data_IF_883981778686
#
_entry.id   IF_883981778686
#
_cell.length_a   1.000
_cell.length_b   1.000
_cell.length_c   1.000
_cell.angle_alpha   90.00
_cell.angle_beta   90.00
_cell.angle_gamma   90.00
#
_symmetry.space_group_name_H-M   'P 1'
#
loop_
_entity.id
_entity.type
_entity.pdbx_description
1 polymer ?
#
# COMPACT_ATOMS: atom_id res chain seq x y z
N UNK A 1 -28.92 26.44 13.15
CA UNK A 1 -27.38 25.82 13.16
C UNK A 1 -27.80 24.25 13.78
N UNK A 2 -27.39 22.91 13.20
CA UNK A 2 -28.37 21.49 13.91
C UNK A 2 -26.68 21.05 14.58
N UNK A 3 -27.00 20.23 15.12
CA UNK A 3 -26.42 19.88 16.39
C UNK A 3 -25.58 18.49 15.32
N UNK A 4 -24.20 18.15 15.24
CA UNK A 4 -23.46 17.24 14.71
C UNK A 4 -24.04 16.40 15.50
N UNK A 5 -24.29 15.12 14.74
CA UNK A 5 -24.60 14.05 15.34
C UNK A 5 -23.12 13.64 16.03
N UNK A 6 -23.23 13.37 17.14
CA UNK A 6 -21.76 12.89 17.67
C UNK A 6 -22.03 10.80 17.41
N UNK A 7 -21.24 10.67 16.65
CA UNK A 7 -21.07 9.00 16.82
C UNK A 7 -20.31 8.74 18.03
N UNK A 8 -21.39 7.98 18.85
CA UNK A 8 -20.50 7.17 19.63
C UNK A 8 -19.37 5.81 19.56
N UNK A 9 -18.50 6.11 19.62
CA UNK A 9 -16.70 5.68 19.43
C UNK A 9 -16.92 4.18 20.02
N UNK A 10 -17.20 3.52 21.17
CA UNK A 10 -17.30 2.30 21.64
C UNK A 10 -18.83 2.07 21.28
N UNK A 11 -19.63 1.96 20.86
CA UNK A 11 -20.79 1.28 19.85
C UNK A 11 -19.96 1.13 18.51
N UNK A 12 -19.88 2.08 17.96
CA UNK A 12 -19.29 1.77 16.72
C UNK A 12 -17.72 0.82 16.62
N UNK A 13 -17.54 0.56 17.63
CA UNK A 13 -16.42 -0.63 18.01
C UNK A 13 -16.55 -1.84 17.46
N UNK A 14 -17.92 -1.53 18.22
CA UNK A 14 -18.55 -3.05 18.81
C UNK A 14 -19.31 -3.55 17.36
N UNK A 15 -20.46 -2.71 16.83
CA UNK A 15 -20.52 -2.78 15.72
C UNK A 15 -19.50 -3.02 14.55
N UNK A 16 -18.84 -2.51 14.34
CA UNK A 16 -17.95 -2.82 13.27
C UNK A 16 -17.48 -4.13 13.85
N UNK A 17 -17.28 -4.96 15.02
CA UNK A 17 -16.09 -5.55 14.96
C UNK A 17 -17.38 -7.18 15.02
N UNK A 18 -18.58 -6.45 14.81
CA UNK A 18 -19.68 -7.85 14.38
C UNK A 18 -20.00 -7.68 13.13
N UNK A 19 -19.39 -6.99 11.99
CA UNK A 19 -19.19 -6.83 10.82
C UNK A 19 -20.47 -6.56 10.08
N UNK A 20 -20.53 -5.42 10.88
CA UNK A 20 -21.60 -4.53 10.37
C UNK A 20 -20.97 -3.40 8.88
N UNK A 21 -21.92 -3.45 7.97
CA UNK A 21 -21.27 -2.69 6.76
C UNK A 21 -21.82 -1.10 6.93
N UNK A 22 -20.72 -0.28 5.77
CA UNK A 22 -20.73 1.24 6.39
C UNK A 22 -22.25 2.00 6.10
N UNK A 23 -22.88 1.18 5.38
CA UNK A 23 -24.15 1.84 4.95
C UNK A 23 -25.27 1.35 6.12
N UNK A 24 -24.87 0.25 6.61
CA UNK A 24 -25.82 -0.47 8.19
C UNK A 24 -25.95 1.20 8.98
N UNK A 25 -24.22 1.14 9.19
CA UNK A 25 -23.37 1.87 10.25
C UNK A 25 -23.72 3.69 10.10
N UNK A 26 -23.93 3.33 8.29
CA UNK A 26 -24.58 5.27 8.63
C UNK A 26 -25.83 5.43 8.79
N UNK A 27 -26.76 4.38 8.61
CA UNK A 27 -27.90 4.39 8.55
C UNK A 27 -28.21 3.84 9.84
N UNK A 28 -27.74 3.39 11.30
CA UNK A 28 -27.74 3.21 12.76
C UNK A 28 -27.29 5.00 13.17
N UNK A 29 -26.20 5.40 12.78
CA UNK A 29 -25.79 6.86 13.88
C UNK A 29 -26.64 7.66 12.83
N UNK A 30 -27.49 7.67 12.00
CA UNK A 30 -27.92 8.87 10.92
C UNK A 30 -26.95 9.66 10.34
N UNK A 31 -25.83 9.14 9.93
CA UNK A 31 -24.90 10.17 8.95
C UNK A 31 -24.53 9.41 7.67
N UNK A 32 -23.87 10.11 7.12
CA UNK A 32 -23.62 9.70 6.05
C UNK A 32 -22.11 8.31 5.69
N UNK A 33 -22.20 7.43 4.69
CA UNK A 33 -20.98 6.40 4.93
C UNK A 33 -19.62 7.37 4.87
N UNK A 34 -19.11 8.44 4.25
CA UNK A 34 -18.54 8.82 4.89
C UNK A 34 -17.70 9.58 5.88
N UNK A 35 -18.89 9.65 6.98
CA UNK A 35 -18.76 9.97 8.38
C UNK A 35 -18.77 8.96 9.05
N UNK A 36 -19.00 7.57 8.71
CA UNK A 36 -18.33 6.68 9.35
C UNK A 36 -16.82 6.09 9.06
N UNK A 37 -16.59 6.45 7.49
CA UNK A 37 -15.39 6.07 7.48
C UNK A 37 -14.57 7.14 7.98
N UNK A 38 -14.71 8.45 8.40
CA UNK A 38 -14.16 9.35 9.20
C UNK A 38 -13.79 8.90 10.41
N UNK A 39 -15.14 8.24 11.26
CA UNK A 39 -15.17 8.14 12.79
C UNK A 39 -14.42 6.56 12.94
N UNK A 40 -14.42 6.02 12.17
CA UNK A 40 -13.90 4.63 12.21
C UNK A 40 -12.27 4.63 11.94
N UNK A 41 -11.84 5.79 11.39
CA UNK A 41 -10.27 5.84 11.04
C UNK A 41 -9.96 7.13 12.54
N UNK A 42 -10.77 7.95 12.81
CA UNK A 42 -10.45 8.49 14.32
C UNK A 42 -10.54 6.96 15.68
N UNK A 43 -11.44 6.07 14.87
CA UNK A 43 -11.07 5.18 16.41
C UNK A 43 -10.06 4.13 15.86
N UNK A 44 -9.24 4.08 15.25
CA UNK A 44 -8.09 3.34 14.82
C UNK A 44 -8.70 1.91 14.16
N UNK A 45 -10.40 1.90 13.62
CA UNK A 45 -10.75 0.59 13.05
C UNK A 45 -10.31 0.24 11.49
N UNK A 46 -9.87 1.55 10.72
CA UNK A 46 -9.65 1.90 9.60
C UNK A 46 -7.96 1.23 9.61
N UNK A 47 -7.86 -0.10 8.65
CA UNK A 47 -6.77 -0.77 8.51
C UNK A 47 -5.85 0.32 7.94
N UNK A 48 -4.41 0.68 8.01
CA UNK A 48 -3.35 1.75 7.26
C UNK A 48 -3.44 1.37 6.32
N UNK A 49 -3.91 2.53 5.37
CA UNK A 49 -3.34 2.31 3.73
C UNK A 49 -2.50 1.71 3.28
N UNK A 50 -1.76 1.02 2.39
CA UNK A 50 -0.33 1.09 2.15
C UNK A 50 0.06 2.35 1.52
N UNK A 51 0.91 2.71 2.14
CA UNK A 51 1.61 4.00 1.08
C UNK A 51 2.71 3.59 0.17
N UNK A 52 2.74 3.87 -1.06
CA UNK A 52 3.31 3.64 -2.23
C UNK A 52 4.46 4.28 -2.28
N UNK A 53 4.08 5.90 -1.81
CA UNK A 53 4.99 6.98 -1.84
C UNK A 53 6.61 7.02 -1.98
N UNK A 54 6.97 5.99 -1.06
CA UNK A 54 8.57 5.33 -1.31
C UNK A 54 8.81 5.35 -2.24
N UNK A 55 8.28 4.16 -2.68
CA UNK A 55 8.29 2.91 -3.73
C UNK A 55 8.25 3.86 -5.06
N UNK A 56 7.05 4.63 -5.34
CA UNK A 56 6.38 4.98 -6.04
C UNK A 56 6.42 6.67 -6.51
N UNK A 57 7.79 7.57 -6.40
CA UNK A 57 7.76 8.39 -5.35
C UNK A 57 7.37 9.64 -6.91
N UNK A 58 6.95 8.75 -8.37
CA UNK A 58 7.00 9.54 -9.11
C UNK A 58 5.38 10.15 -9.39
N UNK A 59 4.77 10.61 -9.94
CA UNK A 59 3.39 11.11 -10.38
C UNK A 59 3.41 10.32 -11.40
N UNK A 60 2.62 9.16 -11.47
CA UNK A 60 2.67 8.22 -13.08
C UNK A 60 1.21 8.85 -13.43
N UNK A 61 1.43 8.89 -14.70
CA UNK A 61 0.12 9.21 -15.79
C UNK A 61 -0.37 7.35 -15.60
N UNK A 62 -1.77 7.17 -15.73
CA UNK A 62 -3.02 6.53 -15.87
C UNK A 62 -2.68 5.52 -16.55
N UNK A 63 -1.96 5.78 -17.62
CA UNK A 63 -1.52 4.40 -18.76
C UNK A 63 -0.19 4.02 -18.11
N UNK A 64 0.52 4.71 -17.32
CA UNK A 64 1.91 4.15 -16.70
C UNK A 64 1.36 3.00 -15.42
N UNK A 65 0.29 3.54 -14.97
CA UNK A 65 -0.43 3.26 -13.51
C UNK A 65 -0.37 1.45 -13.46
N UNK A 66 0.01 0.84 -14.67
CA UNK A 66 -0.74 -0.27 -14.32
C UNK A 66 0.58 -1.39 -14.68
N UNK A 67 1.75 -0.74 -15.51
CA UNK A 67 2.97 -0.90 -16.16
C UNK A 67 3.19 -1.96 -15.28
N UNK A 68 3.85 -2.90 -15.58
CA UNK A 68 5.24 -4.09 -14.94
C UNK A 68 6.22 -3.34 -14.00
N UNK A 69 6.74 -2.78 -14.05
CA UNK A 69 7.30 -1.69 -12.96
C UNK A 69 6.82 -1.37 -11.65
N UNK A 70 5.62 -0.61 -12.23
CA UNK A 70 4.93 -0.12 -11.37
C UNK A 70 3.91 -1.10 -10.30
N UNK A 71 3.55 -1.82 -11.06
CA UNK A 71 3.06 -2.85 -10.12
C UNK A 71 3.60 -4.19 -9.17
N UNK A 72 5.23 -3.94 -9.80
CA UNK A 72 6.59 -4.66 -9.03
C UNK A 72 6.55 -3.81 -7.98
N UNK A 73 6.97 -2.48 -8.36
CA UNK A 73 7.03 -1.85 -7.13
C UNK A 73 5.82 -1.64 -6.01
N UNK A 74 5.18 -1.76 -6.20
CA UNK A 74 3.51 -1.47 -5.27
C UNK A 74 4.05 -3.13 -4.56
N UNK A 75 3.92 -3.86 -5.46
CA UNK A 75 3.99 -5.49 -4.89
C UNK A 75 5.09 -5.32 -3.95
N UNK A 76 6.13 -4.98 -3.50
CA UNK A 76 7.56 -4.99 -2.84
C UNK A 76 7.25 -3.95 -1.95
N UNK A 77 6.58 -2.93 -1.73
CA UNK A 77 6.28 -1.75 -1.06
C UNK A 77 4.97 -2.05 0.19
N UNK A 78 4.24 -3.28 -0.48
CA UNK A 78 3.28 -3.91 0.28
C UNK A 78 3.96 -4.80 1.59
N UNK A 79 5.01 -5.43 0.85
CA UNK A 79 5.91 -6.64 1.19
C UNK A 79 6.57 -6.07 2.31
N UNK A 80 7.20 -5.03 2.52
CA UNK A 80 8.01 -4.17 3.25
C UNK A 80 6.89 -3.82 4.36
N UNK A 81 6.05 -3.36 4.07
CA UNK A 81 4.71 -3.17 4.97
C UNK A 81 3.97 -4.05 5.89
N UNK A 82 4.37 -5.37 5.59
CA UNK A 82 3.96 -6.59 6.21
C UNK A 82 2.64 -6.88 5.81
N UNK A 83 2.22 -6.24 4.59
CA UNK A 83 0.84 -6.70 3.83
C UNK A 83 1.22 -8.29 3.31
N UNK A 84 0.56 -8.92 2.85
CA UNK A 84 -0.10 -10.65 2.44
C UNK A 84 -0.03 -10.03 1.23
N UNK A 85 0.74 -10.96 0.66
CA UNK A 85 1.00 -10.56 -1.21
C UNK A 85 0.44 -12.18 -1.99
N UNK A 86 -0.08 -12.38 -2.74
CA UNK A 86 -0.25 -13.46 -3.56
C UNK A 86 1.31 -14.04 -3.82
N UNK A 87 1.80 -15.32 -3.54
CA UNK A 87 3.26 -15.63 -3.20
C UNK A 87 4.04 -15.03 -5.10
N UNK A 88 3.13 -15.88 -5.57
CA UNK A 88 3.29 -15.49 -6.96
C UNK A 88 3.76 -14.33 -7.63
N UNK A 89 2.86 -13.34 -6.98
CA UNK A 89 3.05 -11.78 -7.47
C UNK A 89 4.39 -11.27 -6.61
N UNK A 90 4.46 -11.68 -5.25
CA UNK A 90 5.67 -11.45 -4.88
C UNK A 90 6.94 -11.81 -5.57
N UNK A 91 7.04 -13.26 -5.77
CA UNK A 91 8.18 -13.63 -6.26
C UNK A 91 8.71 -12.92 -7.87
N UNK A 92 7.22 -12.79 -8.47
CA UNK A 92 7.55 -11.93 -10.08
C UNK A 92 8.24 -10.66 -9.46
N UNK A 93 7.68 -9.67 -8.78
CA UNK A 93 8.49 -8.67 -7.97
C UNK A 93 10.19 -8.34 -7.71
N UNK A 94 10.02 -10.12 -6.66
CA UNK A 94 11.54 -10.16 -5.95
C UNK A 94 12.54 -10.18 -7.70
N UNK A 95 12.00 -11.04 -8.16
CA UNK A 95 12.84 -11.55 -9.27
C UNK A 95 13.23 -10.77 -10.22
N UNK A 96 12.48 -9.86 -10.56
CA UNK A 96 12.61 -8.32 -11.50
C UNK A 96 13.34 -7.64 -10.48
N UNK A 97 13.54 -7.10 -9.44
CA UNK A 97 14.42 -6.09 -8.87
C UNK A 97 15.67 -7.00 -8.49
N UNK A 98 15.69 -8.19 -8.48
CA UNK A 98 17.13 -8.75 -8.47
C UNK A 98 17.51 -8.73 -9.64
N UNK A 99 17.36 -9.05 -10.78
CA UNK A 99 17.48 -9.14 -12.13
C UNK A 99 17.96 -7.75 -12.17
N UNK A 100 17.25 -6.38 -12.13
CA UNK A 100 18.06 -5.51 -12.03
C UNK A 100 19.44 -4.85 -11.30
N UNK A 101 19.38 -4.89 -9.91
CA UNK A 101 20.35 -5.43 -8.64
C UNK A 101 21.75 -5.51 -9.29
N UNK A 102 20.98 -6.73 -9.72
CA UNK A 102 22.64 -7.99 -10.39
C UNK A 102 23.81 -7.64 -11.46
N UNK A 103 22.57 -6.61 -12.34
CA UNK A 103 23.19 -5.89 -13.79
C UNK A 103 23.24 -5.07 -13.52
N UNK A 104 23.70 -3.96 -12.01
CA UNK A 104 23.76 -2.78 -12.13
C UNK A 104 22.76 -1.69 -12.45
N UNK A 105 21.62 -2.04 -12.58
CA UNK A 105 20.81 -1.21 -13.18
C UNK A 105 19.80 -1.03 -11.71
N UNK A 106 18.87 0.36 -12.80
CA UNK A 106 17.65 1.08 -11.83
C UNK A 106 17.05 0.94 -12.32
N UNK A 107 15.46 1.72 -12.19
CA UNK A 107 14.63 2.65 -13.20
C UNK A 107 14.56 4.32 -12.62
N UNK A 108 14.12 4.31 -13.74
CA UNK A 108 14.01 6.43 -14.15
C UNK A 108 12.31 5.55 -14.57
N UNK A 109 11.60 6.95 -14.27
CA UNK A 109 10.51 7.23 -14.93
C UNK A 109 9.94 8.50 -15.69
N UNK A 110 9.42 8.34 -16.70
CA UNK A 110 9.33 9.74 -17.75
C UNK A 110 7.98 9.93 -17.68
N UNK A 111 7.14 11.00 -18.02
CA UNK A 111 6.02 10.84 -18.46
C UNK A 111 5.33 10.41 -19.63
N UNK A 112 6.27 10.82 -20.47
CA UNK A 112 5.69 10.37 -21.91
C UNK A 112 6.20 8.86 -22.38
N UNK A 113 7.63 8.33 -22.11
CA UNK A 113 7.54 7.35 -22.37
C UNK A 113 7.53 5.97 -21.61
N UNK A 114 7.18 6.47 -20.17
CA UNK A 114 6.85 5.75 -19.11
C UNK A 114 8.39 5.37 -17.95
N UNK A 115 8.33 4.13 -17.56
CA UNK A 115 9.16 3.44 -16.76
C UNK A 115 10.66 2.38 -17.92
N UNK A 116 11.62 3.07 -17.52
CA UNK A 116 12.68 2.49 -18.10
C UNK A 116 14.21 2.47 -17.50
N UNK A 117 15.01 1.24 -17.65
CA UNK A 117 16.17 1.00 -17.17
C UNK A 117 17.78 2.19 -17.22
N UNK A 118 17.67 1.89 -16.27
CA UNK A 118 18.70 3.20 -16.52
C UNK A 118 20.19 2.47 -15.33
N UNK A 119 21.57 2.56 -15.90
CA UNK A 119 22.51 2.86 -14.77
C UNK A 119 22.47 2.32 -13.25
N UNK A 120 22.63 1.70 -12.47
CA UNK A 120 22.57 2.20 -11.10
C UNK A 120 23.57 2.87 -10.86
N UNK A 121 23.43 4.10 -9.79
CA UNK A 121 24.59 4.72 -9.07
C UNK A 121 24.37 4.33 -7.73
N UNK A 122 25.43 4.79 -7.01
CA UNK A 122 24.94 4.79 -5.38
C UNK A 122 23.96 4.50 -4.37
N UNK A 123 22.90 5.20 -5.35
CA UNK A 123 21.88 5.57 -4.26
C UNK A 123 20.83 4.58 -5.16
N UNK A 124 20.72 3.50 -5.03
CA UNK A 124 19.86 2.78 -6.01
C UNK A 124 18.64 2.68 -5.70
N UNK A 125 17.43 3.10 -6.50
CA UNK A 125 16.47 3.06 -5.73
C UNK A 125 15.45 1.98 -5.48
N UNK A 126 15.60 0.99 -6.98
CA UNK A 126 14.84 -0.70 -6.81
C UNK A 126 15.70 -1.14 -5.74
N UNK A 127 17.22 -1.27 -5.59
CA UNK A 127 18.47 -1.93 -4.31
C UNK A 127 17.24 -1.65 -3.11
N UNK A 128 17.04 0.07 -3.01
CA UNK A 128 16.19 -0.03 -1.44
C UNK A 128 15.06 -0.54 -1.12
N UNK A 129 14.45 -0.70 -1.94
CA UNK A 129 13.48 -1.33 -2.26
C UNK A 129 12.98 -2.29 -2.01
N UNK A 130 13.57 -3.08 -2.96
CA UNK A 130 14.33 -4.85 -2.39
C UNK A 130 14.73 -5.18 -1.75
N UNK A 131 15.60 -4.07 -0.49
CA UNK A 131 16.29 -4.51 1.13
C UNK A 131 15.23 -4.47 1.64
N UNK A 132 14.18 -3.61 1.40
CA UNK A 132 13.23 -3.21 2.63
C UNK A 132 12.10 -4.27 2.64
N UNK A 133 12.00 -5.13 1.46
CA UNK A 133 11.17 -6.03 1.06
C UNK A 133 11.23 -7.32 1.61
N UNK A 134 12.84 -7.19 1.24
CA UNK A 134 13.38 -8.74 1.96
C UNK A 134 13.44 -8.93 3.87
N UNK A 135 14.01 -7.78 4.24
CA UNK A 135 13.60 -7.41 5.24
C UNK A 135 12.86 -7.85 6.29
N UNK A 136 11.28 -7.29 5.51
CA UNK A 136 9.96 -7.33 6.10
C UNK A 136 9.69 -9.21 5.73
N UNK A 137 10.29 -9.87 4.79
CA UNK A 137 9.55 -11.01 4.30
C UNK A 137 10.60 -11.94 5.20
N UNK A 138 12.03 -11.99 5.40
CA UNK A 138 12.43 -12.41 6.74
C UNK A 138 12.39 -12.40 7.93
N UNK A 139 11.72 -11.46 8.61
CA UNK A 139 11.23 -10.88 9.42
C UNK A 139 9.89 -11.86 9.98
N UNK A 140 9.03 -11.89 8.60
CA UNK A 140 7.56 -12.70 8.87
C UNK A 140 7.86 -14.25 8.79
N UNK A 141 9.05 -14.99 8.24
CA UNK A 141 9.22 -16.39 8.25
C UNK A 141 9.70 -16.86 9.24
N UNK A 142 10.46 -16.07 10.26
CA UNK A 142 11.15 -15.97 11.51
C UNK A 142 10.14 -16.12 12.91
N UNK A 143 9.18 -17.38 12.58
CA UNK A 143 8.23 -17.96 13.95
C UNK A 143 8.87 -18.69 13.95
N UNK A 144 9.24 -19.16 15.02
CA UNK A 144 9.23 -20.95 16.57
C UNK A 144 8.53 -21.39 16.04
#
# INVERSE_FOLDING_TARGET
MGRKARIDQEELVRLAAEGWTNARLAEHFGVTESGILQAKRAAGLSKPMTDHSRALPWKLRREHSQSGPATNLRNLSAAAQGRRIPKDRLNTALRWANRLVDNGLDIAYDPERGFHEVPAGDDSHVARVLAEAREATDAAGTTP
#
